data_IF_525206083892
#
_entry.id   IF_525206083892
#
_cell.length_a   1.000
_cell.length_b   1.000
_cell.length_c   1.000
_cell.angle_alpha   90.00
_cell.angle_beta   90.00
_cell.angle_gamma   90.00
#
_symmetry.space_group_name_H-M   'P 1'
#
loop_
_entity.id
_entity.type
_entity.pdbx_description
1 polymer ?
#
# COMPACT_ATOMS: atom_id res chain seq x y z
N UNK A 1 68.91 24.27 9.66
CA UNK A 1 69.04 25.94 8.24
C UNK A 1 68.96 26.64 9.43
N UNK A 2 69.86 27.39 9.39
CA UNK A 2 70.33 28.58 10.07
C UNK A 2 68.81 29.34 10.00
N UNK A 3 68.77 29.57 11.06
CA UNK A 3 67.30 30.62 11.23
C UNK A 3 67.99 32.14 11.71
N UNK A 4 67.93 32.75 10.48
CA UNK A 4 68.28 34.48 10.93
C UNK A 4 67.48 34.77 10.79
N UNK A 5 66.94 35.52 12.63
CA UNK A 5 66.08 36.50 12.60
C UNK A 5 66.84 38.00 12.30
N UNK A 6 65.82 38.87 12.06
CA UNK A 6 66.66 40.37 11.97
C UNK A 6 67.39 40.92 12.92
N UNK A 7 66.83 40.67 14.05
CA UNK A 7 67.70 40.92 15.24
C UNK A 7 69.36 40.40 14.97
N UNK A 8 69.54 38.83 14.67
CA UNK A 8 70.66 38.21 14.57
C UNK A 8 71.30 38.92 13.63
N UNK A 9 70.94 39.76 12.48
CA UNK A 9 71.71 40.40 11.28
C UNK A 9 72.29 41.89 11.56
N UNK A 10 71.28 42.21 12.56
CA UNK A 10 71.86 43.99 13.08
C UNK A 10 72.31 43.36 14.21
N UNK A 11 72.51 42.24 14.83
CA UNK A 11 73.92 42.26 15.99
C UNK A 11 74.99 41.81 15.19
N UNK A 12 75.06 40.83 14.02
CA UNK A 12 75.99 40.56 13.39
C UNK A 12 77.11 41.82 12.79
N UNK A 13 76.70 43.36 13.11
CA UNK A 13 77.48 44.65 12.50
C UNK A 13 79.16 44.44 13.83
N UNK A 14 78.43 44.24 15.06
CA UNK A 14 79.25 43.95 15.93
C UNK A 14 80.62 43.55 16.04
N UNK A 15 80.10 41.65 14.91
CA UNK A 15 81.13 41.01 14.81
C UNK A 15 82.15 41.30 13.85
N UNK A 16 81.67 42.24 12.41
CA UNK A 16 82.85 42.85 11.64
C UNK A 16 84.04 43.34 11.96
N UNK A 17 85.37 42.55 11.78
CA UNK A 17 86.58 43.19 12.49
C UNK A 17 86.82 44.30 10.93
N UNK A 18 87.54 45.50 11.38
CA UNK A 18 88.25 46.29 9.97
C UNK A 18 89.35 45.64 10.13
N UNK A 19 89.40 45.58 8.69
CA UNK A 19 90.78 45.32 7.81
C UNK A 19 91.39 46.99 7.61
N UNK A 20 92.21 47.04 6.97
CA UNK A 20 93.58 48.07 6.16
C UNK A 20 92.82 48.34 4.23
N UNK A 21 92.17 46.90 4.63
CA UNK A 21 91.92 46.84 2.89
C UNK A 21 90.06 46.14 2.60
N UNK A 22 89.69 46.54 3.56
CA UNK A 22 88.25 45.91 4.16
C UNK A 22 87.11 47.03 2.82
N UNK A 23 85.85 46.37 3.21
CA UNK A 23 84.59 47.01 2.72
C UNK A 23 84.16 48.26 3.58
N UNK A 24 83.59 49.26 3.23
CA UNK A 24 83.27 50.65 3.71
C UNK A 24 82.13 50.03 4.96
N UNK A 25 82.64 50.37 6.50
CA UNK A 25 81.81 50.18 7.35
C UNK A 25 80.41 50.28 7.20
N UNK A 26 80.41 51.91 7.12
CA UNK A 26 78.97 52.52 6.85
C UNK A 26 78.14 52.04 5.55
N UNK A 27 78.06 51.52 4.66
CA UNK A 27 77.77 51.33 3.54
C UNK A 27 77.58 49.48 3.66
N UNK A 28 78.35 48.86 4.63
CA UNK A 28 78.30 47.54 5.06
C UNK A 28 76.78 47.51 6.29
N UNK A 29 77.16 48.81 7.20
CA UNK A 29 75.59 48.73 8.05
C UNK A 29 74.14 49.21 7.72
N UNK A 30 74.41 49.65 6.60
CA UNK A 30 73.47 50.37 5.72
C UNK A 30 72.93 49.38 5.23
N UNK A 31 73.43 48.20 4.70
CA UNK A 31 72.87 47.10 3.72
C UNK A 31 72.62 45.98 4.74
N UNK A 32 73.09 45.75 5.98
CA UNK A 32 72.76 44.97 7.06
C UNK A 32 71.46 45.71 7.48
N UNK A 33 70.80 47.00 7.85
CA UNK A 33 69.86 47.53 8.23
C UNK A 33 68.99 47.31 6.97
N UNK A 34 68.75 47.49 6.20
CA UNK A 34 68.16 46.55 4.77
C UNK A 34 68.14 45.98 4.62
N UNK A 35 68.96 44.17 4.89
CA UNK A 35 68.50 43.19 4.64
C UNK A 35 67.55 42.95 6.46
N UNK A 36 68.14 43.11 7.13
CA UNK A 36 66.94 43.36 8.35
C UNK A 36 65.48 43.56 8.44
N UNK A 37 65.00 44.85 8.00
CA UNK A 37 64.07 44.92 7.14
C UNK A 37 63.51 43.99 6.43
N UNK A 38 64.33 43.56 5.32
CA UNK A 38 63.71 42.93 4.00
C UNK A 38 63.38 41.31 4.56
N UNK A 39 64.34 41.09 5.51
CA UNK A 39 63.76 39.48 6.40
C UNK A 39 62.92 39.90 7.20
N UNK A 40 62.80 40.75 8.03
CA UNK A 40 61.18 41.00 8.70
C UNK A 40 60.46 40.58 7.93
N UNK A 41 60.05 41.76 7.07
CA UNK A 41 58.99 41.62 6.31
C UNK A 41 58.84 40.46 5.94
N UNK A 42 59.86 39.73 5.18
CA UNK A 42 59.59 38.58 4.85
C UNK A 42 59.08 37.25 5.51
N UNK A 43 59.88 37.60 6.78
CA UNK A 43 59.28 36.38 7.83
C UNK A 43 57.56 36.68 8.48
N UNK A 44 57.39 37.91 8.44
CA UNK A 44 56.08 38.71 8.48
C UNK A 44 54.70 37.46 7.71
N UNK A 45 55.13 37.89 6.14
CA UNK A 45 54.44 37.34 5.19
C UNK A 45 54.37 35.52 5.34
N UNK A 46 55.74 34.77 5.61
CA UNK A 46 55.64 33.68 5.31
C UNK A 46 54.54 33.11 7.11
N UNK A 47 55.02 34.20 8.02
CA UNK A 47 53.86 33.77 9.03
C UNK A 47 51.94 33.79 8.91
N UNK A 48 51.91 34.53 8.24
CA UNK A 48 50.63 34.86 7.57
C UNK A 48 50.61 34.36 6.20
N UNK A 49 51.22 33.63 5.83
CA UNK A 49 50.98 32.44 4.62
C UNK A 49 50.28 31.41 4.85
N UNK A 50 51.35 31.00 6.07
CA UNK A 50 51.25 29.73 7.37
C UNK A 50 49.47 29.49 7.66
N UNK A 51 49.69 30.89 8.48
CA UNK A 51 47.93 30.79 8.79
C UNK A 51 47.11 30.54 8.03
N UNK A 52 47.25 31.27 6.88
CA UNK A 52 46.04 31.25 6.05
C UNK A 52 46.27 30.30 4.72
N UNK A 53 47.04 29.06 4.61
CA UNK A 53 47.25 27.62 4.81
C UNK A 53 46.62 27.20 5.34
N UNK A 54 46.61 26.84 6.90
CA UNK A 54 45.81 26.54 7.82
C UNK A 54 44.54 25.97 7.51
N UNK A 55 43.82 27.68 7.91
CA UNK A 55 42.41 28.18 7.66
C UNK A 55 42.34 27.29 6.29
N UNK A 56 43.02 27.21 5.10
CA UNK A 56 42.24 26.68 4.12
C UNK A 56 42.17 25.27 3.82
N UNK A 57 43.35 24.59 4.48
CA UNK A 57 43.42 23.09 4.89
C UNK A 57 42.27 22.47 6.02
N UNK A 58 41.78 23.53 7.12
CA UNK A 58 40.64 23.06 8.08
C UNK A 58 39.43 23.36 7.28
N UNK A 59 39.36 24.35 6.15
CA UNK A 59 38.09 24.69 5.41
C UNK A 59 37.84 23.43 4.53
N UNK A 60 38.53 22.96 3.62
CA UNK A 60 38.75 21.82 2.70
C UNK A 60 38.72 20.45 3.29
N UNK A 61 39.33 20.24 4.96
CA UNK A 61 38.69 18.96 5.60
C UNK A 61 37.72 19.11 5.56
N UNK A 62 36.83 19.97 6.41
CA UNK A 62 35.54 19.97 6.10
C UNK A 62 34.58 19.95 4.88
N UNK A 63 34.90 20.11 4.28
CA UNK A 63 34.12 20.29 2.66
C UNK A 63 34.47 19.12 2.13
N UNK A 64 35.66 17.92 2.45
CA UNK A 64 35.66 16.69 2.40
C UNK A 64 34.91 15.76 3.08
N UNK A 65 34.39 16.09 4.24
CA UNK A 65 33.70 15.72 5.62
C UNK A 65 32.13 15.63 4.91
N UNK A 66 31.70 16.90 4.41
CA UNK A 66 30.45 16.94 3.99
C UNK A 66 29.98 16.66 2.60
N UNK A 67 31.13 16.60 1.91
CA UNK A 67 30.96 15.51 0.33
C UNK A 67 30.37 13.92 0.61
N UNK A 68 31.82 13.61 1.53
CA UNK A 68 31.44 12.06 2.19
C UNK A 68 29.97 12.06 2.77
N UNK A 69 29.55 12.96 3.84
CA UNK A 69 28.02 12.53 4.20
C UNK A 69 27.04 13.13 3.11
N UNK A 70 27.17 13.38 1.85
CA UNK A 70 26.69 13.82 0.75
C UNK A 70 26.31 12.65 0.06
N UNK A 71 27.68 12.22 -0.21
CA UNK A 71 27.76 10.72 -0.77
C UNK A 71 26.97 9.88 0.05
N UNK A 72 27.09 9.72 0.98
CA UNK A 72 26.39 8.54 2.19
C UNK A 72 24.83 8.57 2.10
N UNK A 73 24.36 9.93 2.27
CA UNK A 73 22.98 10.11 2.04
C UNK A 73 22.38 9.93 0.51
N UNK A 74 23.66 10.11 -0.21
CA UNK A 74 22.65 9.74 -1.49
C UNK A 74 22.69 8.85 -2.04
N UNK A 75 23.69 7.80 -1.48
CA UNK A 75 23.51 6.21 -1.37
C UNK A 75 22.22 5.58 -0.43
N UNK A 76 22.20 6.19 0.29
CA UNK A 76 21.25 5.43 1.68
C UNK A 76 19.53 6.17 0.70
N UNK A 77 19.82 7.18 -0.33
CA UNK A 77 18.65 7.38 -0.64
C UNK A 77 18.16 6.26 -1.95
N UNK A 78 19.34 6.38 -2.14
CA UNK A 78 19.07 5.43 -3.43
C UNK A 78 18.45 3.60 -3.32
N UNK A 79 19.27 3.28 -2.04
CA UNK A 79 18.87 1.72 -1.04
C UNK A 79 17.43 2.02 -0.92
N UNK A 80 16.90 3.14 -0.24
CA UNK A 80 15.43 3.62 0.54
C UNK A 80 14.32 3.02 -0.72
N UNK A 81 14.72 3.82 -2.00
CA UNK A 81 14.43 4.15 -3.16
C UNK A 81 13.73 2.71 -3.83
N UNK A 82 15.18 1.68 -3.53
CA UNK A 82 14.78 0.53 -3.94
C UNK A 82 14.15 -0.38 -3.45
N UNK A 83 14.14 -0.19 -2.11
CA UNK A 83 13.43 -0.92 -1.06
C UNK A 83 11.89 -1.01 -1.21
N UNK A 84 12.22 0.61 -1.13
CA UNK A 84 10.47 1.10 -1.08
C UNK A 84 9.59 0.42 -2.58
N UNK A 85 10.18 0.46 -3.61
CA UNK A 85 9.89 0.08 -5.21
C UNK A 85 9.36 -1.23 -4.94
N UNK A 86 10.67 -2.13 -4.48
CA UNK A 86 10.16 -3.55 -4.12
C UNK A 86 9.12 -4.17 -3.27
N UNK A 87 9.11 -3.38 -2.01
CA UNK A 87 7.88 -3.33 -1.21
C UNK A 87 6.45 -3.44 -2.15
N UNK A 88 6.44 -1.92 -2.56
CA UNK A 88 5.35 -1.71 -3.71
C UNK A 88 5.17 -2.64 -4.37
N UNK A 89 6.18 -3.16 -5.16
CA UNK A 89 5.66 -4.53 -6.45
C UNK A 89 5.20 -5.48 -6.03
N UNK A 90 5.84 -5.80 -4.59
CA UNK A 90 5.68 -7.70 -3.82
C UNK A 90 3.92 -6.94 -3.32
N UNK A 91 3.64 -5.62 -3.08
CA UNK A 91 2.16 -5.58 -2.33
C UNK A 91 1.35 -5.41 -3.19
N UNK A 92 1.85 -5.00 -4.55
CA UNK A 92 0.78 -4.82 -5.77
C UNK A 92 0.48 -6.14 -6.09
N UNK A 93 1.76 -6.87 -5.73
CA UNK A 93 1.34 -8.62 -6.64
C UNK A 93 0.56 -8.96 -5.75
N UNK A 94 0.60 -8.79 -4.32
CA UNK A 94 -0.17 -9.93 -3.37
C UNK A 94 -1.76 -9.33 -3.25
N UNK A 95 -2.15 -8.02 -3.44
CA UNK A 95 -3.25 -7.42 -4.11
C UNK A 95 -3.77 -8.49 -5.11
N UNK A 96 -3.18 -7.97 -6.09
CA UNK A 96 -3.70 -8.97 -7.50
C UNK A 96 -4.27 -10.02 -7.14
N UNK A 97 -3.29 -11.16 -6.57
CA UNK A 97 -3.78 -12.36 -6.18
C UNK A 97 -4.78 -12.46 -5.22
N UNK A 98 -5.28 -11.56 -4.20
CA UNK A 98 -6.48 -11.31 -3.41
C UNK A 98 -7.25 -10.98 -4.07
N UNK A 99 -7.13 -10.26 -5.08
CA UNK A 99 -8.58 -9.87 -5.47
C UNK A 99 -9.02 -10.70 -6.78
N UNK A 100 -7.99 -11.34 -7.53
CA UNK A 100 -8.12 -12.70 -8.50
C UNK A 100 -8.96 -13.33 -7.49
N UNK A 101 -8.25 -14.33 -5.73
CA UNK A 101 -8.83 -15.30 -5.50
C UNK A 101 -10.24 -15.34 -4.63
N UNK A 102 -10.54 -13.78 -4.70
CA UNK A 102 -12.12 -13.03 -4.31
C UNK A 102 -12.82 -13.15 -5.40
N UNK A 103 -12.61 -12.90 -6.07
CA UNK A 103 -13.64 -12.74 -7.74
C UNK A 103 -13.36 -14.33 -7.78
N UNK A 104 -12.65 -15.07 -7.79
CA UNK A 104 -13.00 -16.40 -7.62
C UNK A 104 -13.46 -17.03 -7.37
N UNK A 105 -14.14 -16.99 -5.90
CA UNK A 105 -14.75 -17.22 -4.99
C UNK A 105 -16.32 -16.51 -5.32
N UNK A 106 -16.40 -15.68 -5.52
CA UNK A 106 -17.84 -14.56 -5.67
C UNK A 106 -18.22 -15.62 -7.34
N UNK A 107 -17.37 -16.05 -8.43
CA UNK A 107 -17.86 -16.49 -9.51
C UNK A 107 -18.47 -17.89 -8.79
N UNK A 108 -17.97 -19.00 -7.74
CA UNK A 108 -18.63 -20.17 -7.51
C UNK A 108 -19.26 -19.54 -6.37
N UNK A 109 -19.42 -18.88 -5.75
CA UNK A 109 -21.18 -19.09 -4.90
C UNK A 109 -21.87 -18.23 -5.50
N UNK A 110 -21.94 -17.70 -6.90
CA UNK A 110 -22.87 -17.05 -7.59
C UNK A 110 -23.23 -18.79 -8.30
N UNK A 111 -22.55 -19.62 -9.02
CA UNK A 111 -22.67 -20.63 -9.67
C UNK A 111 -23.44 -21.67 -8.79
N UNK A 112 -23.14 -21.83 -7.01
CA UNK A 112 -23.86 -22.55 -6.43
C UNK A 112 -25.38 -21.98 -5.94
N UNK A 113 -25.30 -20.60 -6.20
CA UNK A 113 -26.94 -20.25 -5.97
C UNK A 113 -27.70 -20.63 -7.15
N UNK A 114 -26.85 -20.14 -8.72
CA UNK A 114 -27.35 -20.26 -9.44
C UNK A 114 -28.23 -21.79 -9.96
N UNK A 115 -27.28 -22.84 -9.31
CA UNK A 115 -27.88 -24.13 -9.58
C UNK A 115 -28.18 -24.15 -8.38
N UNK A 116 -28.46 -24.03 -7.48
CA UNK A 116 -30.10 -24.08 -6.21
C UNK A 116 -30.90 -23.46 -6.52
N UNK A 117 -31.11 -22.11 -6.83
CA UNK A 117 -32.03 -21.64 -7.80
C UNK A 117 -33.16 -22.42 -8.95
N UNK A 118 -32.26 -23.28 -10.10
CA UNK A 118 -32.68 -24.08 -10.52
C UNK A 118 -33.29 -25.14 -10.02
N UNK A 119 -32.24 -25.49 -9.29
CA UNK A 119 -33.09 -27.00 -8.57
C UNK A 119 -34.39 -26.66 -8.31
N UNK A 120 -34.77 -25.11 -7.26
CA UNK A 120 -35.87 -25.21 -6.88
C UNK A 120 -36.88 -24.60 -8.00
N UNK A 121 -36.63 -24.26 -9.17
CA UNK A 121 -37.70 -23.79 -9.77
C UNK A 121 -37.84 -25.57 -10.98
N UNK A 122 -37.55 -26.76 -10.72
CA UNK A 122 -38.00 -27.41 -11.17
C UNK A 122 -38.63 -28.55 -10.31
N UNK A 123 -38.60 -28.20 -9.11
CA UNK A 123 -39.19 -28.99 -8.02
C UNK A 123 -40.76 -27.96 -8.49
N UNK A 124 -40.27 -26.60 -8.29
CA UNK A 124 -41.73 -26.03 -8.50
C UNK A 124 -42.45 -26.59 -9.43
N UNK A 125 -42.14 -26.56 -10.54
CA UNK A 125 -42.56 -27.45 -11.74
C UNK A 125 -43.50 -28.39 -11.48
N UNK A 126 -42.34 -29.46 -11.32
CA UNK A 126 -42.92 -31.08 -10.60
C UNK A 126 -44.37 -30.65 -10.23
N UNK A 127 -44.00 -30.15 -8.84
CA UNK A 127 -44.92 -29.27 -7.95
C UNK A 127 -46.59 -28.92 -8.21
N UNK A 128 -46.20 -27.67 -9.26
CA UNK A 128 -47.33 -27.46 -10.28
C UNK A 128 -47.86 -28.39 -10.82
N UNK A 129 -47.31 -29.31 -11.55
CA UNK A 129 -47.93 -29.79 -12.74
C UNK A 129 -48.72 -31.26 -11.98
N UNK A 130 -47.90 -31.39 -10.31
CA UNK A 130 -48.88 -32.59 -9.87
C UNK A 130 -50.22 -32.04 -9.45
N UNK A 131 -49.98 -30.97 -9.04
CA UNK A 131 -51.11 -29.75 -8.41
C UNK A 131 -52.25 -30.03 -9.52
N UNK A 132 -52.17 -29.35 -10.67
CA UNK A 132 -52.78 -29.10 -12.33
C UNK A 132 -53.74 -31.07 -12.17
N UNK A 133 -52.88 -32.23 -12.37
CA UNK A 133 -53.43 -33.00 -12.42
C UNK A 133 -54.73 -33.58 -11.36
N UNK A 134 -53.96 -33.63 -9.96
CA UNK A 134 -54.64 -33.65 -9.44
C UNK A 134 -55.78 -32.86 -8.80
N UNK A 135 -56.41 -31.80 -9.34
CA UNK A 135 -56.97 -30.61 -9.52
C UNK A 135 -58.17 -31.30 -10.80
N UNK A 136 -57.77 -31.46 -11.37
CA UNK A 136 -58.34 -31.70 -12.72
C UNK A 136 -59.18 -33.33 -12.02
N UNK A 137 -58.34 -34.27 -11.97
CA UNK A 137 -59.11 -35.00 -11.01
C UNK A 137 -60.02 -34.89 -10.19
N UNK A 138 -59.74 -34.44 -9.49
CA UNK A 138 -61.01 -33.80 -8.72
C UNK A 138 -62.42 -33.22 -9.22
N UNK A 139 -62.44 -32.12 -10.06
CA UNK A 139 -63.09 -32.00 -11.54
C UNK A 139 -64.08 -32.64 -12.08
N UNK A 140 -63.19 -33.68 -12.57
CA UNK A 140 -63.78 -34.73 -13.27
C UNK A 140 -64.68 -35.86 -12.11
N UNK A 141 -64.11 -36.41 -11.28
CA UNK A 141 -65.31 -37.12 -9.81
C UNK A 141 -66.22 -36.28 -9.97
N UNK A 142 -66.05 -34.83 -9.37
CA UNK A 142 -67.58 -34.12 -8.82
C UNK A 142 -68.27 -33.82 -10.48
N UNK A 143 -68.07 -33.86 -11.27
CA UNK A 143 -68.87 -33.55 -12.62
C UNK A 143 -69.45 -34.85 -13.05
N UNK A 144 -68.54 -36.44 -12.84
CA UNK A 144 -69.74 -37.71 -12.29
C UNK A 144 -70.57 -37.93 -11.20
N UNK A 145 -70.04 -37.57 -9.80
CA UNK A 145 -71.17 -37.57 -9.23
C UNK A 145 -72.34 -36.92 -9.96
N UNK A 146 -72.12 -35.30 -10.36
CA UNK A 146 -73.06 -34.54 -10.80
C UNK A 146 -74.12 -35.17 -11.87
N UNK A 147 -73.44 -35.71 -12.82
CA UNK A 147 -74.39 -36.43 -14.09
C UNK A 147 -74.97 -37.64 -13.44
N UNK A 148 -74.62 -38.48 -12.55
CA UNK A 148 -74.94 -39.58 -11.53
C UNK A 148 -76.03 -38.99 -11.17
N UNK A 149 -76.16 -37.97 -10.64
CA UNK A 149 -77.19 -37.49 -9.49
C UNK A 149 -78.45 -36.89 -10.74
N UNK A 150 -77.96 -36.62 -11.77
CA UNK A 150 -78.72 -35.80 -12.77
C UNK A 150 -79.50 -37.07 -13.49
N UNK A 151 -79.27 -38.47 -13.76
CA UNK A 151 -79.04 -38.90 -14.03
C UNK A 151 -80.52 -40.16 -13.52
N UNK A 152 -79.94 -39.98 -11.72
CA UNK A 152 -81.47 -40.46 -10.77
C UNK A 152 -82.46 -39.26 -10.95
N UNK A 153 -82.39 -38.00 -10.78
CA UNK A 153 -83.43 -37.08 -11.01
C UNK A 153 -84.19 -37.62 -11.90
N UNK A 154 -83.29 -37.81 -13.34
CA UNK A 154 -84.56 -37.71 -14.46
C UNK A 154 -85.05 -39.38 -14.47
N UNK A 155 -84.34 -40.49 -13.47
CA UNK A 155 -85.23 -41.87 -13.59
C UNK A 155 -86.25 -41.55 -12.70
N UNK A 156 -86.28 -41.01 -11.26
CA UNK A 156 -87.74 -40.72 -10.78
C UNK A 156 -87.56 -39.05 -10.09
N UNK A 157 -88.23 -38.48 -10.86
CA UNK A 157 -88.36 -36.84 -10.51
C UNK A 157 -89.30 -36.12 -9.53
N UNK A 158 -89.70 -36.98 -8.72
CA UNK A 158 -90.66 -37.13 -7.48
C UNK A 158 -89.85 -37.41 -6.42
N UNK A 159 -88.99 -38.14 -6.87
CA UNK A 159 -88.07 -38.62 -5.26
C UNK A 159 -87.75 -37.34 -4.38
N UNK A 160 -87.83 -36.83 -3.28
CA UNK A 160 -86.88 -36.18 -2.59
C UNK A 160 -85.89 -36.54 -2.29
N UNK A 161 -84.76 -35.91 -2.25
CA UNK A 161 -83.67 -36.39 -1.86
C UNK A 161 -83.30 -36.98 -0.62
N UNK A 162 -82.60 -38.31 -0.60
CA UNK A 162 -82.36 -38.32 0.93
C UNK A 162 -81.77 -37.10 1.78
N UNK A 163 -82.08 -37.21 2.86
CA UNK A 163 -81.93 -35.78 3.72
C UNK A 163 -80.60 -36.67 4.09
N UNK A 164 -79.72 -35.85 3.61
CA UNK A 164 -78.32 -36.01 3.64
C UNK A 164 -78.32 -35.06 5.37
N UNK A 165 -77.91 -36.11 6.63
CA UNK A 165 -77.39 -35.74 7.40
C UNK A 165 -75.85 -35.34 7.32
N UNK A 166 -75.65 -33.71 7.66
CA UNK A 166 -73.90 -33.39 7.26
C UNK A 166 -72.84 -34.56 7.70
N UNK A 167 -72.77 -35.41 6.96
CA UNK A 167 -71.58 -36.31 6.87
C UNK A 167 -70.42 -35.41 6.29
N UNK A 168 -69.89 -35.08 7.49
CA UNK A 168 -68.49 -34.34 7.68
C UNK A 168 -67.65 -33.57 6.24
N UNK A 169 -68.50 -32.68 5.62
CA UNK A 169 -67.85 -32.12 4.59
C UNK A 169 -66.34 -32.25 5.05
N UNK A 170 -65.97 -33.43 4.63
CA UNK A 170 -64.03 -33.54 4.63
C UNK A 170 -63.22 -32.44 4.11
N UNK A 171 -63.21 -31.13 4.57
CA UNK A 171 -62.81 -29.83 3.72
C UNK A 171 -61.44 -30.57 2.55
N UNK A 172 -61.70 -30.21 1.24
CA UNK A 172 -60.86 -30.22 0.50
C UNK A 172 -59.63 -30.93 0.98
N UNK A 173 -58.99 -31.94 0.73
CA UNK A 173 -57.52 -32.04 1.51
C UNK A 173 -56.20 -30.92 2.15
N UNK A 174 -56.66 -30.28 3.34
CA UNK A 174 -55.59 -28.86 3.18
C UNK A 174 -54.44 -29.04 2.26
N UNK A 175 -54.36 -28.25 1.56
CA UNK A 175 -53.27 -28.18 0.65
C UNK A 175 -52.42 -27.46 1.67
N UNK A 176 -51.80 -28.19 2.42
CA UNK A 176 -50.42 -27.48 3.62
C UNK A 176 -49.16 -27.36 2.25
N UNK A 177 -49.82 -25.92 2.05
CA UNK A 177 -48.81 -25.38 1.24
C UNK A 177 -47.19 -24.89 2.57
N UNK A 178 -46.84 -26.34 2.95
CA UNK A 178 -45.75 -26.17 3.66
C UNK A 178 -44.22 -25.13 2.97
N UNK A 179 -44.32 -24.52 3.82
CA UNK A 179 -42.86 -23.81 3.68
C UNK A 179 -42.71 -22.62 2.68
N UNK A 180 -43.68 -21.16 3.30
CA UNK A 180 -42.83 -19.85 3.13
C UNK A 180 -41.71 -20.09 4.00
N UNK A 181 -40.18 -20.10 3.56
CA UNK A 181 -39.51 -20.09 4.38
C UNK A 181 -39.05 -18.81 3.43
N UNK A 182 -39.56 -17.34 4.67
CA UNK A 182 -39.21 -16.41 4.40
C UNK A 182 -37.49 -16.37 4.68
N UNK A 183 -36.39 -15.90 4.42
CA UNK A 183 -35.02 -15.42 4.88
C UNK A 183 -34.97 -14.71 5.92
N UNK A 184 -34.37 -14.72 6.55
CA UNK A 184 -34.41 -13.44 7.82
C UNK A 184 -33.68 -12.73 7.66
N UNK A 185 -34.42 -11.31 7.47
CA UNK A 185 -34.37 -10.29 7.82
C UNK A 185 -33.54 -9.72 8.80
N UNK A 186 -32.08 -9.85 8.64
CA UNK A 186 -30.36 -9.62 9.18
C UNK A 186 -31.23 -7.82 9.84
N UNK A 187 -31.42 -7.69 10.87
CA UNK A 187 -30.94 -6.63 11.45
C UNK A 187 -29.69 -6.69 12.31
N UNK A 188 -28.33 -5.85 12.45
CA UNK A 188 -26.88 -5.76 13.09
C UNK A 188 -26.40 -4.82 12.44
N UNK A 189 -26.48 -3.44 13.27
CA UNK A 189 -25.71 -2.87 13.30
C UNK A 189 -24.55 -3.01 12.47
#
# INVERSE_FOLDING_TARGET
MIELSPLDVRKKKEDFRRAMRGYDPEQVDAFLELAAERLGALLAEERSLRERIGVLEEKLGRFEEREKALNDALLAAQELREEARSQAEREADLRIQEAEARAEQIVQEAREEERSAERRLEDLRIRRERFLRSFRDTLERFLEELEAEQARLRADPDREPPARSLREHRDPPAIRLEGSGAPPAGEGS
#
